data_IF_093140647714
#
_entry.id   IF_093140647714
#
_cell.length_a   1.000
_cell.length_b   1.000
_cell.length_c   1.000
_cell.angle_alpha   90.00
_cell.angle_beta   90.00
_cell.angle_gamma   90.00
#
_symmetry.space_group_name_H-M   'P 1'
#
loop_
_entity.id
_entity.type
_entity.pdbx_description
1 polymer ?
#
# COMPACT_ATOMS: atom_id res chain seq x y z
N UNK A 1 -0.18 -2.30 -19.93
CA UNK A 1 0.46 -1.95 -21.10
C UNK A 1 1.82 -2.46 -21.14
N UNK A 2 2.12 -2.33 -22.79
CA UNK A 2 3.22 -2.92 -23.90
C UNK A 2 3.83 -1.64 -24.52
N UNK A 3 5.44 -2.00 -23.97
CA UNK A 3 6.06 -0.79 -24.48
C UNK A 3 7.49 -1.76 -25.23
N UNK A 4 7.57 -1.43 -26.58
CA UNK A 4 8.08 -2.58 -27.77
C UNK A 4 7.36 -4.16 -27.25
N UNK A 5 6.56 -3.91 -27.62
CA UNK A 5 5.86 -5.51 -27.17
C UNK A 5 6.01 -5.95 -26.35
N UNK A 6 6.84 -5.42 -24.76
CA UNK A 6 7.25 -5.93 -24.16
C UNK A 6 5.63 -5.88 -22.79
N UNK A 7 5.50 -6.41 -21.56
CA UNK A 7 4.60 -6.09 -21.08
C UNK A 7 5.53 -5.43 -19.76
N UNK A 8 5.42 -3.88 -19.60
CA UNK A 8 5.54 -2.77 -18.23
C UNK A 8 4.83 -2.55 -17.43
N UNK A 9 5.03 -2.06 -16.34
CA UNK A 9 4.51 -1.29 -15.44
C UNK A 9 2.85 -1.17 -15.75
N UNK A 10 1.95 -1.26 -14.87
CA UNK A 10 0.67 -0.57 -15.33
C UNK A 10 0.77 0.75 -14.93
N UNK A 11 -0.12 1.38 -15.40
CA UNK A 11 -0.50 3.22 -15.55
C UNK A 11 -0.29 3.69 -14.29
N UNK A 12 -0.99 2.81 -13.19
CA UNK A 12 -1.11 2.86 -12.10
C UNK A 12 -1.36 1.37 -11.23
N UNK A 13 -0.61 1.67 -9.36
CA UNK A 13 -1.13 0.79 -9.13
C UNK A 13 -2.34 1.41 -8.25
N UNK A 14 -3.01 -0.16 -7.59
CA UNK A 14 -4.21 0.44 -6.39
C UNK A 14 -4.10 -0.01 -4.89
N UNK A 15 -3.13 1.11 -4.34
CA UNK A 15 -2.97 0.60 -2.94
C UNK A 15 -3.75 0.32 -1.92
N UNK A 16 -3.90 0.10 -0.87
CA UNK A 16 -5.08 -0.48 -0.05
C UNK A 16 -5.71 1.48 0.94
N UNK A 17 -4.35 2.02 0.68
CA UNK A 17 -4.99 3.31 1.38
C UNK A 17 -4.13 4.32 0.34
N UNK A 18 -4.50 5.85 0.56
CA UNK A 18 -3.90 6.61 -0.48
C UNK A 18 -2.38 7.13 0.10
N UNK A 19 -1.66 6.42 -0.85
CA UNK A 19 0.10 6.34 -0.49
C UNK A 19 0.56 7.80 -0.76
N UNK A 20 -0.36 8.81 -2.31
CA UNK A 20 -0.02 10.07 -1.91
C UNK A 20 -0.46 10.87 -0.66
N UNK A 21 -1.37 10.63 -0.33
CA UNK A 21 -1.48 11.54 1.20
C UNK A 21 -0.45 11.05 2.31
N UNK A 22 -0.06 9.60 2.44
CA UNK A 22 1.21 9.44 3.17
C UNK A 22 2.48 9.65 3.06
N UNK A 23 2.98 9.95 1.76
CA UNK A 23 4.51 10.35 1.33
C UNK A 23 4.47 11.75 1.16
N UNK A 24 3.59 12.29 0.92
CA UNK A 24 3.30 13.48 -0.01
C UNK A 24 3.14 13.37 -1.19
N UNK A 25 3.54 14.34 -1.92
CA UNK A 25 3.53 14.56 -3.51
C UNK A 25 4.03 16.46 -3.87
N UNK A 26 5.46 16.05 -4.31
CA UNK A 26 5.79 17.18 -4.68
C UNK A 26 7.06 17.03 -6.35
N UNK A 27 6.36 18.70 -7.22
CA UNK A 27 6.95 17.83 -8.46
C UNK A 27 6.70 19.63 -9.34
N UNK A 28 7.23 19.53 -10.08
CA UNK A 28 7.15 21.06 -10.71
C UNK A 28 7.12 20.63 -12.19
N UNK A 29 5.71 21.25 -12.83
CA UNK A 29 5.31 20.66 -14.56
C UNK A 29 5.31 22.33 -15.70
N UNK A 30 5.28 22.16 -16.41
CA UNK A 30 5.03 23.44 -17.78
C UNK A 30 3.67 23.88 -16.60
N UNK A 31 3.43 24.76 -16.38
CA UNK A 31 2.29 25.17 -15.96
C UNK A 31 1.73 25.00 -15.01
N UNK A 32 2.30 24.09 -14.14
CA UNK A 32 1.37 23.26 -12.88
C UNK A 32 2.78 23.37 -11.92
N UNK A 33 2.42 22.87 -10.62
CA UNK A 33 2.97 22.49 -9.74
C UNK A 33 1.90 21.61 -8.74
N UNK A 34 2.82 20.43 -7.83
CA UNK A 34 2.18 19.90 -6.67
C UNK A 34 2.66 20.09 -5.93
N UNK A 35 2.08 20.02 -4.81
CA UNK A 35 2.64 20.57 -3.31
C UNK A 35 1.59 19.56 -2.34
N UNK A 36 2.11 18.72 -2.15
CA UNK A 36 1.01 17.46 -0.92
C UNK A 36 1.90 17.53 0.45
N UNK A 37 1.32 17.74 1.62
CA UNK A 37 2.47 17.04 2.64
C UNK A 37 1.99 15.60 2.93
N UNK A 38 2.86 14.88 4.27
CA UNK A 38 2.44 13.83 4.53
C UNK A 38 1.60 13.97 5.48
N UNK A 39 0.65 12.98 5.45
CA UNK A 39 -0.04 12.46 6.70
C UNK A 39 0.04 11.30 7.57
N UNK A 40 -0.89 11.26 8.67
CA UNK A 40 -0.16 9.98 9.72
C UNK A 40 -1.27 8.80 8.58
N UNK A 41 -0.08 7.57 9.03
CA UNK A 41 -1.19 6.75 8.01
C UNK A 41 -2.08 6.12 8.62
N UNK A 42 -2.41 6.09 10.33
CA UNK A 42 -3.24 5.46 11.29
C UNK A 42 -4.27 6.54 11.27
N UNK A 43 -4.19 7.95 10.96
CA UNK A 43 -5.36 8.56 10.71
C UNK A 43 -5.92 8.52 9.34
N UNK A 44 -4.98 8.52 7.93
CA UNK A 44 -5.93 7.70 6.87
C UNK A 44 -6.07 6.31 7.40
N UNK A 45 -5.66 5.65 7.76
CA UNK A 45 -6.14 4.22 7.93
C UNK A 45 -7.99 4.47 8.61
N UNK A 46 -7.63 5.03 9.74
CA UNK A 46 -9.06 4.76 10.77
C UNK A 46 -9.89 5.99 9.66
N UNK A 47 -10.07 7.22 8.62
CA UNK A 47 -10.91 8.04 7.80
C UNK A 47 -11.15 6.60 6.94
N UNK A 48 -9.82 5.51 6.47
CA UNK A 48 -10.66 4.73 4.92
C UNK A 48 -11.82 4.01 6.23
N UNK A 49 -11.58 3.42 7.34
CA UNK A 49 -12.66 2.17 8.28
C UNK A 49 -13.81 3.09 8.11
N UNK A 50 -13.82 4.34 8.65
CA UNK A 50 -15.07 5.37 8.86
C UNK A 50 -16.00 5.49 7.87
N UNK A 51 -15.21 5.89 6.33
CA UNK A 51 -15.85 5.81 5.12
C UNK A 51 -16.54 4.11 4.98
N UNK A 52 -16.09 2.88 5.53
CA UNK A 52 -16.26 1.76 4.98
C UNK A 52 -17.62 1.53 5.93
N UNK A 53 -17.78 2.45 6.75
CA UNK A 53 -18.95 2.11 7.67
C UNK A 53 -20.01 3.00 7.56
N UNK A 54 -19.75 3.68 6.61
CA UNK A 54 -20.94 4.58 6.09
C UNK A 54 -20.75 6.24 6.42
N UNK A 55 -19.35 6.31 7.36
CA UNK A 55 -19.07 7.67 7.76
C UNK A 55 -18.41 8.96 7.44
N UNK A 56 -18.60 9.73 7.50
CA UNK A 56 -18.00 10.60 6.66
C UNK A 56 -16.34 10.59 7.35
N UNK A 57 -15.40 11.37 6.66
CA UNK A 57 -13.77 11.75 7.15
C UNK A 57 -13.61 12.60 7.83
N UNK A 58 -12.74 12.62 9.16
CA UNK A 58 -12.67 13.28 10.02
C UNK A 58 -11.26 14.51 9.23
N UNK A 59 -11.44 15.53 9.37
CA UNK A 59 -10.19 16.57 8.94
C UNK A 59 -8.96 15.95 9.42
N UNK A 60 -8.23 15.71 8.81
CA UNK A 60 -6.98 15.49 8.61
C UNK A 60 -5.73 16.52 8.68
N UNK A 61 -4.37 16.37 9.87
CA UNK A 61 -3.66 17.57 9.77
C UNK A 61 -2.46 17.33 8.95
N UNK A 62 -1.61 17.90 8.68
CA UNK A 62 -0.06 17.23 8.36
C UNK A 62 0.69 16.59 9.17
N UNK A 63 1.05 15.29 9.27
CA UNK A 63 1.86 14.50 10.20
C UNK A 63 3.19 14.10 9.30
N UNK A 64 4.30 14.36 10.40
CA UNK A 64 5.87 13.67 9.83
C UNK A 64 6.47 12.72 10.32
N UNK A 65 6.78 11.49 10.18
CA UNK A 65 7.11 10.28 10.77
C UNK A 65 7.83 11.04 11.77
N UNK A 66 8.42 10.20 13.18
CA UNK A 66 9.67 11.14 14.06
C UNK A 66 9.78 12.28 14.56
N UNK A 67 8.64 13.19 13.85
CA UNK A 67 8.54 14.79 14.27
C UNK A 67 7.67 15.00 15.30
N UNK A 68 9.07 15.48 16.08
CA UNK A 68 8.64 15.98 17.67
C UNK A 68 7.39 17.25 18.09
N UNK A 69 7.79 17.90 16.79
CA UNK A 69 7.37 19.58 17.04
C UNK A 69 6.11 19.13 16.29
N UNK A 70 4.85 20.67 16.36
CA UNK A 70 3.73 20.98 16.65
C UNK A 70 3.89 21.29 14.81
N UNK A 71 2.72 20.74 14.30
CA UNK A 71 1.91 21.37 13.80
C UNK A 71 0.39 22.15 13.49
N UNK A 72 0.25 22.97 13.26
CA UNK A 72 -1.09 23.89 13.76
C UNK A 72 -1.82 24.55 12.39
N UNK A 73 -3.26 24.46 12.41
CA UNK A 73 -3.71 25.01 11.40
C UNK A 73 -3.74 26.59 10.87
N UNK A 74 -3.59 27.29 10.20
CA UNK A 74 -3.61 28.72 10.87
C UNK A 74 -5.47 29.16 9.85
N UNK A 75 -5.36 28.64 8.55
CA UNK A 75 -6.39 29.26 7.71
C UNK A 75 -6.72 27.75 7.13
N UNK A 76 -7.82 27.36 6.03
CA UNK A 76 -7.42 26.64 5.08
C UNK A 76 -6.35 26.16 4.11
N UNK A 77 -5.57 25.55 4.62
CA UNK A 77 -4.52 24.60 3.60
C UNK A 77 -3.39 25.48 4.10
N UNK A 78 -3.45 26.42 5.14
CA UNK A 78 -2.81 27.01 5.59
C UNK A 78 -2.36 26.60 7.04
N UNK A 79 -0.96 25.84 6.99
CA UNK A 79 -0.13 25.51 8.31
C UNK A 79 1.05 26.09 8.87
N UNK A 80 1.30 26.15 9.90
CA UNK A 80 2.13 26.63 10.94
C UNK A 80 2.97 25.24 11.37
N UNK A 81 4.38 24.75 10.83
CA UNK A 81 5.39 23.96 11.44
C UNK A 81 5.80 24.52 12.58
N UNK A 82 5.87 24.30 13.79
CA UNK A 82 6.69 24.46 15.10
C UNK A 82 8.18 23.23 15.17
N UNK A 83 9.02 23.32 15.48
CA UNK A 83 10.42 23.29 16.38
C UNK A 83 9.97 22.94 17.92
N UNK A 84 10.98 22.24 18.27
CA UNK A 84 10.95 22.40 19.46
C UNK A 84 11.95 23.47 20.36
N UNK A 85 12.03 24.38 21.12
CA UNK A 85 12.57 24.94 21.56
C UNK A 85 12.31 25.08 23.57
N UNK A 86 13.39 24.96 24.65
CA UNK A 86 13.36 25.20 26.18
C UNK A 86 14.03 26.27 26.88
N UNK A 87 13.60 26.93 27.41
CA UNK A 87 14.35 27.26 28.29
C UNK A 87 15.38 26.39 29.70
N UNK A 88 16.64 25.99 29.68
CA UNK A 88 17.61 25.38 30.52
C UNK A 88 17.53 26.41 31.97
N UNK A 89 18.14 27.24 31.69
CA UNK A 89 18.32 28.17 32.69
C UNK A 89 18.19 30.39 32.22
N UNK A 90 18.91 31.34 32.91
CA UNK A 90 18.95 32.71 32.71
C UNK A 90 19.56 32.99 31.39
N UNK A 91 20.52 31.95 30.92
CA UNK A 91 21.51 31.81 29.90
C UNK A 91 21.90 31.00 28.74
N UNK A 92 20.79 29.88 28.91
CA UNK A 92 20.77 29.13 27.85
C UNK A 92 19.47 28.53 27.25
N UNK A 93 19.47 28.25 26.13
CA UNK A 93 18.53 27.10 25.44
C UNK A 93 18.78 26.42 25.22
N UNK A 94 17.67 25.16 24.85
CA UNK A 94 17.97 24.01 23.95
C UNK A 94 17.05 24.14 22.97
N UNK A 95 17.01 23.43 21.58
CA UNK A 95 16.48 23.57 20.80
C UNK A 95 16.88 21.76 20.49
N UNK A 96 15.77 21.43 20.53
CA UNK A 96 15.46 19.94 20.44
C UNK A 96 14.91 19.27 19.18
N UNK A 97 14.20 20.14 18.19
CA UNK A 97 13.59 20.17 16.79
C UNK A 97 13.35 20.67 15.83
N UNK A 98 13.52 21.20 14.87
CA UNK A 98 14.07 21.70 13.68
C UNK A 98 12.61 21.39 13.10
N UNK A 99 11.82 22.74 12.31
CA UNK A 99 10.73 22.77 11.91
C UNK A 99 10.98 21.59 10.57
N UNK A 100 9.85 20.67 10.18
CA UNK A 100 9.58 19.52 9.18
C UNK A 100 10.47 20.43 7.91
N UNK A 101 11.47 19.61 7.20
CA UNK A 101 12.22 20.43 6.10
C UNK A 101 13.19 21.33 6.38
N UNK A 102 13.56 21.53 7.52
CA UNK A 102 15.26 22.20 8.15
C UNK A 102 15.94 21.03 8.16
N UNK A 103 16.88 21.17 7.17
CA UNK A 103 17.98 20.47 7.60
C UNK A 103 19.15 20.76 8.78
N UNK A 104 19.89 20.53 9.54
CA UNK A 104 21.06 20.63 10.43
C UNK A 104 21.83 21.36 10.27
N UNK A 105 22.50 21.14 9.18
CA UNK A 105 23.53 21.82 8.40
C UNK A 105 22.96 22.94 8.58
N UNK A 106 22.24 22.75 7.70
CA UNK A 106 21.43 24.79 6.66
C UNK A 106 20.95 25.66 8.02
N UNK A 107 20.29 24.75 8.82
CA UNK A 107 19.92 25.75 9.88
C UNK A 107 21.20 26.21 10.60
N UNK A 108 21.78 25.52 10.95
CA UNK A 108 23.40 25.97 11.78
C UNK A 108 23.86 27.17 11.08
N UNK A 109 24.00 26.97 9.30
CA UNK A 109 24.72 27.60 8.57
C UNK A 109 24.23 29.20 8.16
N UNK A 110 22.94 28.83 8.33
CA UNK A 110 22.20 30.30 7.79
C UNK A 110 21.21 31.00 8.86
N UNK A 111 21.48 30.11 10.24
CA UNK A 111 20.72 31.02 11.42
C UNK A 111 21.58 31.03 12.65
N UNK A 112 22.66 29.95 12.93
CA UNK A 112 23.17 30.00 14.21
C UNK A 112 24.19 30.78 13.81
N UNK A 113 25.25 30.26 12.93
CA UNK A 113 26.19 30.84 12.94
C UNK A 113 25.96 32.85 12.72
N UNK A 114 25.40 33.18 12.20
CA UNK A 114 24.79 34.96 11.95
C UNK A 114 24.60 35.06 13.27
N UNK A 115 23.78 34.00 13.98
CA UNK A 115 23.06 34.89 15.25
C UNK A 115 24.77 34.81 16.19
N UNK A 116 25.30 33.89 16.55
CA UNK A 116 26.98 34.20 16.68
C UNK A 116 28.09 35.20 16.43
N UNK A 117 28.67 35.20 15.14
CA UNK A 117 28.96 36.11 14.70
C UNK A 117 28.30 37.86 14.36
N UNK A 118 27.22 37.50 14.28
CA UNK A 118 26.49 38.64 13.54
C UNK A 118 27.10 39.14 12.11
N UNK A 119 25.76 40.01 11.76
CA UNK A 119 26.21 40.03 9.96
C UNK A 119 25.93 41.81 10.00
N UNK A 120 26.49 41.91 8.78
CA UNK A 120 25.99 43.40 8.20
C UNK A 120 25.31 44.35 8.63
N UNK A 121 24.67 42.96 8.95
CA UNK A 121 22.87 44.00 9.07
C UNK A 121 22.23 43.21 9.98
N UNK A 122 22.45 42.63 11.15
CA UNK A 122 22.06 41.91 12.02
C UNK A 122 23.47 41.86 13.70
N UNK A 123 23.42 42.41 14.60
CA UNK A 123 24.33 42.31 15.40
C UNK A 123 24.18 40.72 15.83
N UNK A 124 25.12 40.05 16.84
CA UNK A 124 25.20 39.53 17.31
C UNK A 124 24.30 39.03 18.67
N UNK A 125 23.68 37.77 18.36
CA UNK A 125 22.34 37.87 19.60
C UNK A 125 22.67 36.46 20.43
N UNK A 126 23.89 35.99 20.33
CA UNK A 126 24.16 34.43 20.83
C UNK A 126 25.46 34.46 21.09
N UNK A 127 25.83 33.95 22.64
CA UNK A 127 27.47 33.81 22.79
C UNK A 127 28.38 33.01 22.21
N UNK A 128 27.57 31.63 22.78
CA UNK A 128 28.38 30.19 22.00
C UNK A 128 27.18 29.22 21.83
N UNK A 129 27.33 28.57 21.22
CA UNK A 129 26.78 26.99 21.00
C UNK A 129 27.51 26.14 20.72
N UNK A 130 26.70 24.84 21.33
CA UNK A 130 26.88 23.13 21.16
C UNK A 130 26.30 22.37 20.67
N UNK A 131 26.50 22.09 19.51
CA UNK A 131 25.90 21.07 19.18
C UNK A 131 25.92 19.24 19.82
N UNK A 132 24.82 18.44 20.12
CA UNK A 132 25.03 16.91 20.61
C UNK A 132 23.95 16.10 19.85
N UNK A 133 24.31 16.36 18.25
CA UNK A 133 22.86 15.38 17.74
C UNK A 133 23.67 14.16 17.47
N UNK A 134 22.56 13.52 17.04
CA UNK A 134 22.77 12.03 16.26
C UNK A 134 22.40 12.27 14.85
N UNK A 135 22.14 11.16 13.98
CA UNK A 135 22.18 10.72 12.56
C UNK A 135 20.37 11.13 12.23
N UNK A 136 19.59 10.84 13.89
CA UNK A 136 18.34 10.65 13.30
C UNK A 136 17.31 11.79 14.85
N UNK A 137 18.23 12.70 15.39
CA UNK A 137 18.00 13.46 16.23
C UNK A 137 18.55 14.59 16.35
N UNK A 138 18.21 16.09 16.46
CA UNK A 138 18.52 17.30 16.73
C UNK A 138 18.79 17.72 17.90
N UNK A 139 19.71 18.46 18.62
CA UNK A 139 20.35 19.35 19.80
C UNK A 139 21.01 20.09 19.45
N UNK A 140 20.38 21.28 19.79
CA UNK A 140 21.10 22.55 19.76
C UNK A 140 21.16 23.19 21.51
N UNK A 141 22.49 23.47 22.37
CA UNK A 141 22.49 24.29 22.99
C UNK A 141 23.30 25.38 23.30
N UNK A 142 22.35 26.85 23.46
CA UNK A 142 22.64 27.47 23.06
C UNK A 142 22.64 28.60 24.42
N UNK A 143 23.99 29.25 24.28
CA UNK A 143 24.21 30.32 25.55
C UNK A 143 23.22 31.80 25.11
N UNK A 144 23.25 32.61 26.18
CA UNK A 144 23.00 33.97 25.47
C UNK A 144 22.61 34.75 27.29
N UNK A 145 23.50 36.05 26.95
CA UNK A 145 23.40 37.07 27.97
C UNK A 145 21.66 36.76 28.81
N UNK A 146 21.63 37.01 30.19
CA UNK A 146 20.06 37.43 30.45
C UNK A 146 19.66 38.27 29.36
N UNK A 147 20.21 39.21 29.40
CA UNK A 147 19.30 40.86 28.84
C UNK A 147 18.73 39.96 27.60
N UNK A 148 19.67 39.27 26.59
CA UNK A 148 19.15 39.08 25.25
C UNK A 148 18.20 37.66 25.46
N UNK A 149 18.42 36.99 26.38
CA UNK A 149 17.59 35.55 26.23
C UNK A 149 15.79 36.51 27.20
N UNK A 150 16.17 37.19 28.22
CA UNK A 150 15.01 38.20 28.35
C UNK A 150 14.05 38.81 26.88
N UNK A 151 14.93 39.35 26.28
CA UNK A 151 14.40 39.90 25.15
C UNK A 151 13.62 38.59 23.96
N UNK A 152 14.55 37.95 23.68
CA UNK A 152 14.28 37.00 22.68
C UNK A 152 13.05 35.82 23.40
N UNK A 153 12.89 35.86 25.33
CA UNK A 153 11.52 35.70 25.05
C UNK A 153 10.30 36.13 25.26
N UNK A 154 10.05 37.42 25.17
CA UNK A 154 9.24 37.94 25.01
C UNK A 154 9.02 38.45 23.93
N UNK A 155 10.12 38.44 22.75
CA UNK A 155 9.69 38.42 21.50
C UNK A 155 9.22 37.31 20.64
N UNK A 156 8.82 35.96 21.70
CA UNK A 156 8.23 34.75 21.38
C UNK A 156 10.21 33.39 20.75
N UNK A 157 10.80 33.02 21.23
CA UNK A 157 11.72 32.20 20.97
C UNK A 157 11.71 31.43 19.45
N UNK A 158 10.42 31.05 19.35
CA UNK A 158 10.12 29.81 17.67
C UNK A 158 10.54 31.14 16.70
N UNK A 159 9.98 32.34 17.31
CA UNK A 159 10.49 33.51 16.18
C UNK A 159 11.36 33.79 16.08
N UNK A 160 11.85 34.04 17.12
CA UNK A 160 13.30 34.72 17.17
C UNK A 160 14.67 33.62 16.45
N UNK A 161 14.20 32.38 17.27
CA UNK A 161 15.15 31.17 16.71
C UNK A 161 14.80 30.32 15.10
N UNK A 162 13.70 31.01 14.64
CA UNK A 162 13.41 30.76 13.02
C UNK A 162 13.17 29.32 13.22
N UNK A 163 12.46 28.87 14.53
CA UNK A 163 12.06 27.22 14.15
C UNK A 163 10.12 27.31 13.75
N UNK A 164 9.99 28.07 13.31
CA UNK A 164 8.43 28.29 12.60
C UNK A 164 8.81 28.17 11.34
N UNK A 165 8.22 27.25 10.29
CA UNK A 165 7.79 27.19 8.84
C UNK A 165 6.67 27.52 8.44
N UNK A 166 5.90 28.44 7.80
CA UNK A 166 4.75 28.50 6.86
C UNK A 166 4.84 27.17 5.78
N UNK A 167 3.37 26.49 6.14
CA UNK A 167 3.62 25.59 5.03
C UNK A 167 1.72 25.86 3.82
N UNK A 168 2.12 26.12 3.06
CA UNK A 168 0.91 26.39 2.21
C UNK A 168 0.68 25.30 1.56
N UNK A 169 -0.65 24.77 1.29
CA UNK A 169 -0.71 23.72 0.51
C UNK A 169 -2.21 24.21 -0.89
N UNK A 170 -2.41 24.97 -1.55
CA UNK A 170 -2.90 25.83 -2.69
C UNK A 170 -2.85 24.87 -3.80
N UNK A 171 -2.00 24.38 -4.26
CA UNK A 171 -1.38 23.48 -5.45
C UNK A 171 -1.35 22.18 -5.51
N UNK A 172 -2.49 21.35 -5.17
CA UNK A 172 -2.62 20.01 -4.62
C UNK A 172 -3.25 19.66 -6.47
N UNK A 173 -2.37 19.41 -7.20
CA UNK A 173 -2.42 19.02 -8.71
C UNK A 173 -2.10 17.71 -8.68
N UNK A 174 -2.86 16.67 -9.05
CA UNK A 174 -2.80 15.40 -9.58
C UNK A 174 -3.40 14.91 -10.55
N UNK A 175 -2.96 13.84 -11.38
CA UNK A 175 -3.43 13.15 -12.24
C UNK A 175 -4.68 12.37 -11.50
N UNK A 176 -6.42 12.11 -12.31
CA UNK A 176 -7.47 11.08 -11.88
C UNK A 176 -7.00 9.68 -12.44
N UNK A 177 -8.14 9.16 -12.06
CA UNK A 177 -7.93 7.71 -12.36
C UNK A 177 -8.01 7.43 -14.00
N UNK A 178 -8.50 8.65 -14.99
CA UNK A 178 -8.32 8.71 -16.39
C UNK A 178 -7.48 8.71 -16.77
N UNK A 179 -6.01 9.42 -16.27
CA UNK A 179 -4.76 10.61 -16.59
C UNK A 179 -5.69 12.14 -16.94
N UNK A 180 -6.49 12.47 -16.45
CA UNK A 180 -6.62 13.84 -16.60
C UNK A 180 -6.70 14.72 -15.43
N UNK A 181 -5.76 16.13 -15.72
CA UNK A 181 -4.91 16.70 -14.55
C UNK A 181 -5.97 17.64 -13.73
N UNK A 182 -6.11 17.12 -12.69
CA UNK A 182 -6.79 18.12 -11.93
C UNK A 182 -6.61 18.61 -10.66
N UNK A 183 -7.25 19.93 -10.02
CA UNK A 183 -6.91 20.51 -8.59
C UNK A 183 -7.83 19.96 -8.18
N UNK A 184 -7.34 19.61 -6.68
CA UNK A 184 -8.03 19.79 -5.17
C UNK A 184 -7.86 20.45 -4.58
N UNK A 185 -9.22 20.88 -3.97
CA UNK A 185 -9.00 22.23 -3.05
C UNK A 185 -9.12 21.74 -1.52
N UNK A 186 -9.20 20.17 -1.12
CA UNK A 186 -9.12 20.10 0.15
C UNK A 186 -8.74 18.07 0.04
N UNK A 187 -7.74 17.98 1.07
CA UNK A 187 -7.11 16.50 1.09
C UNK A 187 -8.65 15.85 0.71
N UNK A 188 -9.60 15.85 1.51
CA UNK A 188 -10.88 15.11 1.86
C UNK A 188 -11.54 14.64 0.25
N UNK A 189 -11.46 15.31 -0.51
CA UNK A 189 -11.57 15.39 -2.13
C UNK A 189 -10.54 13.99 -2.57
N UNK A 190 -9.40 13.95 -2.10
CA UNK A 190 -8.53 12.88 -2.69
C UNK A 190 -9.09 11.76 -2.09
N UNK A 191 -9.18 11.93 -0.68
CA UNK A 191 -9.40 10.62 -0.17
C UNK A 191 -10.46 10.02 -0.59
N UNK A 192 -11.90 10.73 -0.62
CA UNK A 192 -13.19 10.43 -1.61
C UNK A 192 -13.11 9.82 -2.87
N UNK A 193 -12.07 10.10 -3.27
CA UNK A 193 -12.16 9.65 -5.21
C UNK A 193 -11.24 8.83 -4.92
N UNK A 194 -10.20 8.50 -4.24
CA UNK A 194 -9.31 7.23 -3.84
C UNK A 194 -10.26 6.11 -3.72
N UNK A 195 -11.02 6.44 -2.06
CA UNK A 195 -12.23 5.50 -1.85
C UNK A 195 -13.01 4.97 -2.67
N UNK A 196 -13.47 5.76 -3.44
CA UNK A 196 -14.51 4.59 -4.42
C UNK A 196 -13.75 4.12 -5.14
N UNK A 197 -12.64 4.58 -6.08
CA UNK A 197 -11.96 3.88 -7.16
C UNK A 197 -11.76 2.65 -6.27
N UNK A 198 -10.93 2.85 -5.03
CA UNK A 198 -10.86 1.44 -4.59
C UNK A 198 -11.50 0.38 -4.09
N UNK A 199 -12.54 0.82 -3.55
CA UNK A 199 -13.67 0.01 -3.49
C UNK A 199 -14.41 -0.59 -4.90
N UNK A 200 -14.30 -0.42 -5.92
CA UNK A 200 -14.78 -0.59 -6.89
C UNK A 200 -13.59 -1.80 -7.62
N UNK A 201 -12.28 -1.49 -7.12
CA UNK A 201 -11.44 -2.55 -7.57
C UNK A 201 -11.04 -3.78 -6.32
N UNK A 202 -12.19 -3.35 -5.40
CA UNK A 202 -12.31 -4.83 -4.36
C UNK A 202 -13.50 -5.54 -4.82
N UNK A 203 -14.38 -5.08 -5.29
CA UNK A 203 -15.69 -5.52 -5.95
C UNK A 203 -14.83 -6.47 -7.45
N UNK A 204 -13.98 -5.90 -8.15
CA UNK A 204 -13.03 -6.83 -9.43
C UNK A 204 -12.16 -7.32 -8.67
N UNK A 205 -11.78 -7.32 -7.92
CA UNK A 205 -10.71 -8.20 -7.13
C UNK A 205 -11.58 -9.91 -6.54
N UNK A 206 -12.61 -9.28 -5.76
CA UNK A 206 -13.08 -10.40 -5.53
C UNK A 206 -14.22 -11.29 -6.81
N UNK A 207 -14.83 -10.63 -7.49
CA UNK A 207 -15.10 -11.66 -8.43
C UNK A 207 -14.02 -12.34 -9.60
N UNK A 208 -12.47 -11.97 -9.67
CA UNK A 208 -11.16 -12.34 -9.86
C UNK A 208 -11.34 -13.80 -8.67
N UNK A 209 -11.07 -13.58 -7.66
CA UNK A 209 -10.62 -14.35 -6.57
C UNK A 209 -11.87 -15.58 -6.86
N UNK A 210 -13.52 -15.31 -7.48
CA UNK A 210 -14.43 -16.24 -7.13
C UNK A 210 -14.38 -16.60 -8.43
N UNK A 211 -13.65 -16.34 -9.57
CA UNK A 211 -13.97 -16.72 -10.90
C UNK A 211 -12.07 -18.02 -10.56
N UNK A 212 -10.87 -17.56 -10.62
CA UNK A 212 -10.12 -18.51 -9.68
C UNK A 212 -10.28 -19.88 -9.16
N UNK A 213 -10.99 -19.47 -8.46
CA UNK A 213 -11.26 -20.78 -6.89
C UNK A 213 -12.20 -21.62 -7.57
N UNK A 214 -13.74 -20.62 -8.18
CA UNK A 214 -14.27 -21.65 -9.20
C UNK A 214 -13.76 -22.61 -9.80
N UNK A 215 -12.76 -22.47 -11.07
CA UNK A 215 -12.02 -22.97 -11.72
C UNK A 215 -11.74 -24.34 -11.13
N UNK A 216 -10.50 -23.63 -9.84
CA UNK A 216 -9.51 -24.58 -9.35
C UNK A 216 -10.67 -25.71 -8.51
N UNK A 217 -11.62 -24.94 -8.21
CA UNK A 217 -12.62 -26.42 -7.23
C UNK A 217 -13.38 -27.26 -8.34
N UNK A 218 -13.84 -26.37 -9.19
CA UNK A 218 -13.67 -27.19 -10.56
C UNK A 218 -13.03 -28.11 -10.92
N UNK A 219 -11.79 -28.01 -11.47
CA UNK A 219 -10.62 -28.92 -11.92
C UNK A 219 -10.35 -30.10 -10.85
N UNK A 220 -10.18 -29.54 -9.29
CA UNK A 220 -10.29 -31.02 -8.48
C UNK A 220 -11.67 -31.71 -8.25
N UNK A 221 -12.17 -31.26 -8.39
CA UNK A 221 -13.94 -31.97 -8.20
C UNK A 221 -14.10 -32.68 -9.45
N UNK A 222 -13.27 -32.90 -10.73
CA UNK A 222 -13.25 -33.15 -11.98
C UNK A 222 -12.08 -34.06 -11.58
N UNK A 223 -11.28 -33.81 -11.28
CA UNK A 223 -9.80 -34.93 -10.70
C UNK A 223 -10.31 -36.00 -9.65
N UNK A 224 -10.66 -35.39 -8.77
CA UNK A 224 -11.60 -36.45 -7.18
C UNK A 224 -12.10 -37.22 -8.20
N UNK A 225 -13.66 -36.95 -9.33
CA UNK A 225 -14.41 -37.84 -9.54
C UNK A 225 -13.75 -38.80 -10.45
N UNK A 226 -12.29 -38.38 -11.30
CA UNK A 226 -11.86 -39.51 -12.48
C UNK A 226 -11.28 -40.22 -11.45
N UNK A 227 -10.50 -40.33 -10.51
CA UNK A 227 -10.03 -40.89 -9.78
C UNK A 227 -10.80 -41.98 -9.28
N UNK A 228 -12.48 -41.45 -8.46
CA UNK A 228 -12.96 -42.09 -7.93
C UNK A 228 -13.79 -43.26 -8.76
N UNK A 229 -13.97 -42.92 -10.06
CA UNK A 229 -14.56 -43.90 -10.90
C UNK A 229 -13.91 -44.83 -11.99
N UNK A 230 -12.50 -44.29 -11.36
CA UNK A 230 -11.55 -45.13 -11.82
C UNK A 230 -11.22 -46.46 -11.19
N UNK A 231 -11.42 -45.67 -9.82
CA UNK A 231 -11.15 -47.06 -8.64
C UNK A 231 -12.61 -47.89 -8.49
N UNK A 232 -13.80 -47.11 -8.54
CA UNK A 232 -14.71 -47.95 -8.75
C UNK A 232 -14.98 -48.84 -9.82
N UNK A 233 -14.46 -48.84 -10.56
CA UNK A 233 -14.43 -49.76 -12.28
C UNK A 233 -15.33 -49.13 -12.99
N UNK A 234 -16.19 -47.82 -12.67
CA UNK A 234 -17.11 -47.42 -13.66
C UNK A 234 -16.23 -46.41 -14.66
N UNK A 235 -14.88 -46.08 -14.54
CA UNK A 235 -14.09 -45.76 -15.35
C UNK A 235 -13.49 -46.40 -16.48
N UNK A 236 -13.55 -47.21 -17.47
CA UNK A 236 -12.04 -48.23 -18.02
C UNK A 236 -11.51 -47.22 -19.21
N UNK A 237 -10.09 -47.46 -18.65
CA UNK A 237 -9.25 -46.24 -19.85
C UNK A 237 -8.56 -46.87 -20.41
N UNK A 238 -7.91 -48.50 -19.92
CA UNK A 238 -7.09 -49.41 -20.49
C UNK A 238 -7.40 -49.57 -21.94
N UNK A 239 -6.33 -49.55 -22.84
CA UNK A 239 -6.65 -50.16 -24.25
C UNK A 239 -7.19 -49.12 -24.48
N UNK A 240 -7.73 -47.95 -25.00
CA UNK A 240 -8.94 -47.04 -25.43
C UNK A 240 -7.99 -46.21 -26.44
N UNK A 241 -8.58 -46.12 -27.57
CA UNK A 241 -7.68 -45.14 -28.77
C UNK A 241 -8.39 -43.85 -27.82
N UNK A 242 -7.32 -42.69 -27.74
CA UNK A 242 -7.69 -41.04 -27.32
C UNK A 242 -8.68 -40.78 -27.92
N UNK A 243 -9.56 -40.63 -28.78
CA UNK A 243 -10.23 -40.03 -29.54
C UNK A 243 -11.39 -40.53 -28.80
N UNK A 244 -11.78 -41.88 -28.29
CA UNK A 244 -13.03 -42.58 -27.94
C UNK A 244 -12.58 -42.14 -26.32
N UNK A 245 -11.53 -42.11 -25.60
CA UNK A 245 -11.52 -41.55 -24.19
C UNK A 245 -12.15 -40.21 -24.26
N UNK A 246 -11.39 -39.40 -25.08
CA UNK A 246 -12.44 -37.77 -25.06
C UNK A 246 -14.09 -37.81 -25.09
N UNK A 247 -14.30 -38.59 -26.05
CA UNK A 247 -16.03 -38.50 -26.20
C UNK A 247 -16.38 -39.34 -25.26
N UNK A 248 -16.29 -40.50 -24.75
CA UNK A 248 -16.93 -41.10 -23.42
C UNK A 248 -16.73 -39.90 -22.32
N UNK A 249 -15.74 -38.90 -22.06
CA UNK A 249 -15.45 -38.21 -20.96
C UNK A 249 -16.34 -37.09 -20.93
N UNK A 250 -16.73 -36.48 -22.72
CA UNK A 250 -17.53 -35.73 -22.82
C UNK A 250 -19.08 -36.19 -22.63
N UNK A 251 -19.25 -38.00 -23.03
CA UNK A 251 -20.49 -38.06 -22.38
C UNK A 251 -21.04 -38.55 -21.08
N UNK A 252 -20.09 -38.44 -19.90
CA UNK A 252 -19.62 -38.44 -18.80
C UNK A 252 -20.34 -37.33 -18.35
N UNK A 253 -19.97 -36.33 -18.93
CA UNK A 253 -20.61 -35.14 -17.95
C UNK A 253 -19.17 -34.11 -17.32
N UNK A 254 -17.48 -34.47 -18.08
CA UNK A 254 -16.79 -33.93 -17.50
C UNK A 254 -16.07 -33.10 -18.28
N UNK A 255 -15.66 -31.42 -17.36
CA UNK A 255 -15.83 -30.28 -18.16
C UNK A 255 -14.28 -30.49 -18.52
N UNK A 256 -13.82 -29.74 -19.82
CA UNK A 256 -12.65 -29.29 -20.33
C UNK A 256 -12.48 -28.58 -19.24
N UNK A 257 -11.01 -28.75 -19.32
CA UNK A 257 -9.77 -27.88 -18.41
C UNK A 257 -10.27 -26.31 -17.78
N UNK A 258 -11.15 -26.58 -16.62
CA UNK A 258 -11.72 -25.19 -16.48
C UNK A 258 -10.68 -23.90 -15.92
N UNK A 259 -9.85 -24.23 -15.83
CA UNK A 259 -8.47 -23.12 -15.27
C UNK A 259 -8.25 -22.37 -16.59
N UNK A 260 -7.72 -23.19 -17.53
CA UNK A 260 -7.18 -23.01 -18.92
C UNK A 260 -8.93 -22.22 -19.57
N UNK A 261 -9.91 -22.54 -19.74
CA UNK A 261 -11.08 -22.19 -19.84
C UNK A 261 -11.49 -20.89 -19.42
N UNK A 262 -10.58 -20.67 -18.19
CA UNK A 262 -11.71 -19.26 -17.08
C UNK A 262 -9.89 -18.21 -17.98
N UNK A 263 -8.83 -18.71 -17.57
CA UNK A 263 -7.71 -17.99 -18.35
C UNK A 263 -8.22 -17.57 -19.96
N UNK A 264 -9.15 -18.29 -20.23
CA UNK A 264 -8.86 -17.53 -22.18
C UNK A 264 -10.17 -16.59 -22.18
N UNK A 265 -10.88 -17.30 -21.11
CA UNK A 265 -12.09 -15.84 -20.93
C UNK A 265 -11.83 -14.49 -20.29
N UNK A 266 -10.49 -14.50 -19.56
CA UNK A 266 -10.20 -12.91 -19.11
C UNK A 266 -9.45 -12.62 -20.23
N UNK A 267 -8.15 -13.15 -20.84
CA UNK A 267 -7.73 -12.62 -22.02
C UNK A 267 -8.82 -12.23 -23.10
N UNK A 268 -10.00 -12.73 -23.24
CA UNK A 268 -10.72 -12.95 -24.39
C UNK A 268 -11.61 -10.74 -24.27
N UNK A 269 -11.41 -11.14 -22.72
CA UNK A 269 -11.98 -9.74 -22.34
C UNK A 269 -11.15 -8.41 -22.04
N UNK A 270 -9.73 -8.72 -22.00
CA UNK A 270 -8.90 -7.64 -21.90
C UNK A 270 -8.81 -6.74 -23.49
N UNK A 271 -9.11 -7.99 -24.38
CA UNK A 271 -8.80 -7.40 -25.99
C UNK A 271 -10.04 -6.70 -26.23
N UNK A 272 -9.77 -5.81 -26.65
CA UNK A 272 -11.46 -4.38 -27.37
C UNK A 272 -11.82 -4.84 -28.13
N UNK A 273 -12.64 -5.32 -28.46
CA UNK A 273 -13.79 -5.75 -29.82
C UNK A 273 -13.35 -5.14 -31.27
N UNK A 274 -12.43 -4.72 -31.55
CA UNK A 274 -11.95 -4.29 -32.73
C UNK A 274 -10.68 -4.90 -33.46
N UNK A 275 -10.77 -5.95 -33.33
CA UNK A 275 -9.56 -6.69 -34.16
C UNK A 275 -10.29 -8.40 -34.59
N UNK A 276 -11.55 -8.10 -34.85
CA UNK A 276 -12.05 -8.92 -35.76
C UNK A 276 -11.47 -9.41 -37.02
N UNK A 277 -10.39 -10.23 -37.12
CA UNK A 277 -9.37 -10.65 -38.88
C UNK A 277 -8.28 -11.42 -38.32
N UNK A 278 -8.08 -12.45 -37.48
CA UNK A 278 -6.99 -13.20 -37.23
C UNK A 278 -6.72 -14.09 -35.94
N UNK A 279 -7.93 -14.77 -35.90
CA UNK A 279 -8.02 -16.10 -35.17
C UNK A 279 -6.89 -17.41 -36.11
N UNK A 280 -5.94 -17.77 -35.97
CA UNK A 280 -5.25 -18.58 -36.25
C UNK A 280 -6.49 -20.02 -35.47
N UNK A 281 -6.17 -21.07 -36.26
CA UNK A 281 -7.27 -21.82 -35.64
C UNK A 281 -6.42 -22.74 -34.87
N UNK A 282 -6.60 -22.82 -33.35
CA UNK A 282 -6.53 -23.32 -31.84
C UNK A 282 -7.46 -23.72 -31.80
N UNK A 283 -6.99 -25.68 -32.32
CA UNK A 283 -7.84 -26.76 -31.33
C UNK A 283 -8.49 -26.37 -30.98
N UNK A 284 -9.93 -26.53 -31.29
CA UNK A 284 -11.15 -26.64 -30.59
C UNK A 284 -12.01 -27.69 -30.27
N UNK A 285 -10.80 -28.61 -29.73
CA UNK A 285 -11.55 -29.18 -29.25
C UNK A 285 -11.44 -29.35 -27.49
N UNK A 286 -12.03 -30.27 -26.68
CA UNK A 286 -12.09 -30.66 -25.16
C UNK A 286 -10.71 -31.05 -24.57
N UNK A 287 -10.39 -30.50 -23.71
CA UNK A 287 -9.06 -30.31 -22.99
C UNK A 287 -8.94 -31.15 -22.14
N UNK A 288 -9.48 -32.42 -21.70
CA UNK A 288 -8.77 -33.43 -21.03
C UNK A 288 -7.36 -33.62 -20.06
N UNK A 289 -6.65 -32.80 -20.92
CA UNK A 289 -5.03 -33.48 -20.58
C UNK A 289 -4.99 -33.38 -18.45
N UNK A 290 -5.27 -32.80 -18.44
CA UNK A 290 -5.51 -32.33 -16.67
C UNK A 290 -5.64 -33.91 -16.33
N UNK A 291 -6.77 -34.73 -16.36
CA UNK A 291 -7.33 -35.57 -16.14
C UNK A 291 -5.93 -36.59 -16.30
N UNK A 292 -6.11 -37.29 -17.55
CA UNK A 292 -5.55 -38.04 -17.95
C UNK A 292 -3.78 -37.78 -18.07
N UNK A 293 -2.98 -36.44 -17.55
CA UNK A 293 -1.84 -36.48 -17.31
C UNK A 293 -1.83 -36.73 -16.06
N UNK A 294 -2.30 -37.54 -15.10
CA UNK A 294 -2.44 -37.44 -13.72
C UNK A 294 -1.96 -38.82 -13.60
N UNK A 295 -0.31 -38.54 -12.87
CA UNK A 295 0.41 -40.41 -12.43
C UNK A 295 -0.61 -41.24 -12.19
N UNK A 296 -0.02 -42.55 -12.03
CA UNK A 296 -0.40 -43.88 -11.79
C UNK A 296 -0.76 -43.61 -10.54
N UNK A 297 0.45 -43.12 -9.68
CA UNK A 297 0.04 -43.40 -8.25
C UNK A 297 -1.01 -42.39 -7.66
N UNK A 298 -1.75 -41.36 -8.20
CA UNK A 298 -3.04 -40.99 -8.03
C UNK A 298 -3.73 -42.17 -7.81
N UNK A 299 -3.72 -43.58 -8.26
CA UNK A 299 -4.55 -44.24 -7.55
C UNK A 299 -4.22 -44.96 -6.14
N UNK A 300 -3.95 -44.45 -5.91
CA UNK A 300 -3.20 -44.92 -4.65
C UNK A 300 -4.17 -44.37 -3.23
N UNK A 301 -4.48 -45.17 -1.83
CA UNK A 301 -5.27 -44.55 -1.21
C UNK A 301 -4.67 -43.34 -0.84
N UNK A 302 -3.19 -43.06 -0.48
CA UNK A 302 -3.22 -42.11 0.13
C UNK A 302 -3.62 -40.91 -0.44
N UNK A 303 -2.95 -40.93 -1.95
CA UNK A 303 -3.46 -39.96 -2.82
C UNK A 303 -4.91 -39.59 -3.54
N UNK A 304 -5.80 -40.57 -3.14
CA UNK A 304 -7.06 -40.40 -3.02
C UNK A 304 -7.45 -39.15 -2.23
N UNK A 305 -6.86 -39.89 -0.75
CA UNK A 305 -7.56 -39.02 0.24
C UNK A 305 -7.17 -37.44 0.13
N UNK A 306 -5.47 -37.33 -0.45
CA UNK A 306 -4.98 -36.05 -0.54
C UNK A 306 -5.50 -35.12 -1.31
N UNK A 307 -6.21 -36.34 -2.34
CA UNK A 307 -7.23 -35.35 -3.40
C UNK A 307 -8.17 -34.60 -2.81
N UNK A 308 -8.89 -35.74 -2.14
CA UNK A 308 -10.34 -35.19 -1.85
C UNK A 308 -10.38 -34.09 -0.83
N UNK A 309 -9.41 -34.48 0.39
CA UNK A 309 -9.05 -33.30 1.19
C UNK A 309 -8.58 -32.08 0.22
N UNK A 310 -7.60 -31.42 -0.76
CA UNK A 310 -7.52 -30.37 -1.80
C UNK A 310 -8.73 -30.06 -1.92
N UNK A 311 -9.62 -30.59 -2.92
CA UNK A 311 -10.86 -29.98 -2.99
C UNK A 311 -12.02 -29.87 -2.27
N UNK A 312 -12.22 -30.51 -1.30
CA UNK A 312 -13.00 -29.79 0.07
C UNK A 312 -12.59 -28.63 0.77
N UNK A 313 -11.16 -28.58 0.87
CA UNK A 313 -10.30 -27.40 1.31
C UNK A 313 -10.87 -26.14 0.24
N UNK A 314 -10.50 -26.43 -1.14
CA UNK A 314 -10.59 -25.41 -2.18
C UNK A 314 -12.09 -24.91 -2.11
N UNK A 315 -13.06 -25.88 -2.01
CA UNK A 315 -14.93 -25.24 -1.61
C UNK A 315 -14.92 -24.86 -0.44
N UNK A 316 -14.32 -24.87 0.40
CA UNK A 316 -14.54 -24.09 1.59
C UNK A 316 -13.66 -22.90 1.74
N UNK A 317 -12.94 -22.96 0.89
CA UNK A 317 -11.92 -21.78 0.68
C UNK A 317 -12.78 -20.73 -0.28
N UNK A 318 -13.51 -21.22 -1.45
CA UNK A 318 -14.62 -20.64 -1.96
C UNK A 318 -15.80 -20.10 -1.71
N UNK A 319 -16.17 -20.88 -0.94
CA UNK A 319 -17.78 -20.96 0.40
C UNK A 319 -17.00 -19.57 1.12
N UNK A 320 -16.11 -19.42 1.70
CA UNK A 320 -15.85 -18.50 2.83
C UNK A 320 -15.33 -17.22 2.45
N UNK A 321 -15.04 -16.86 0.58
CA UNK A 321 -15.07 -15.76 -0.20
C UNK A 321 -16.19 -15.11 -0.46
N UNK A 322 -17.28 -16.41 -1.09
CA UNK A 322 -18.58 -15.95 -1.72
C UNK A 322 -19.39 -15.17 -0.36
N UNK A 323 -18.84 -15.18 1.02
CA UNK A 323 -19.83 -14.84 2.03
C UNK A 323 -19.33 -13.17 2.77
N UNK A 324 -17.41 -13.31 2.15
CA UNK A 324 -16.97 -11.66 2.23
C UNK A 324 -17.83 -11.20 1.28
N UNK A 325 -18.28 -9.74 1.82
CA UNK A 325 -18.22 -8.40 1.21
C UNK A 325 -16.51 -7.99 0.14
N UNK A 326 -16.97 -7.06 -0.43
CA UNK A 326 -15.70 -5.92 -0.81
C UNK A 326 -15.39 -5.36 0.16
N UNK A 327 -15.93 -4.58 1.00
CA UNK A 327 -15.52 -4.00 2.37
C UNK A 327 -15.05 -5.12 3.41
N UNK A 328 -15.35 -6.36 3.89
CA UNK A 328 -14.34 -6.90 4.57
C UNK A 328 -12.71 -7.73 4.03
N UNK A 329 -13.56 -7.83 3.10
CA UNK A 329 -11.61 -8.05 2.22
C UNK A 329 -10.81 -6.56 2.30
N UNK A 330 -11.45 -5.42 2.02
CA UNK A 330 -10.55 -4.08 2.32
C UNK A 330 -10.34 -4.54 4.49
N UNK A 331 -11.24 -4.69 4.70
CA UNK A 331 -11.05 -4.45 6.53
C UNK A 331 -9.87 -5.52 6.70
N UNK A 332 -10.13 -6.66 6.44
CA UNK A 332 -8.73 -8.13 6.45
C UNK A 332 -7.60 -7.30 6.08
N UNK A 333 -7.38 -6.46 5.01
CA UNK A 333 -5.81 -6.28 4.54
C UNK A 333 -5.68 -5.04 5.29
N UNK A 334 -6.34 -3.92 6.09
CA UNK A 334 -5.93 -2.99 7.03
C UNK A 334 -6.04 -3.65 7.90
N UNK A 335 -6.12 -4.63 8.47
CA UNK A 335 -5.90 -5.03 10.00
C UNK A 335 -4.66 -5.64 9.73
N UNK A 336 -4.58 -6.74 8.68
CA UNK A 336 -2.74 -7.23 8.55
C UNK A 336 -2.12 -6.02 8.23
N UNK A 337 -2.46 -5.24 7.31
CA UNK A 337 -1.18 -3.77 7.50
C UNK A 337 -0.57 -2.97 8.57
N UNK A 338 -1.78 -3.23 9.68
CA UNK A 338 -1.72 -2.21 11.04
C UNK A 338 -1.12 -3.42 11.55
N UNK A 339 -1.31 -4.72 12.00
CA UNK A 339 -0.56 -5.30 12.58
C UNK A 339 1.16 -5.22 12.01
N UNK A 340 1.33 -5.69 10.61
CA UNK A 340 2.90 -5.63 10.50
C UNK A 340 3.17 -4.11 10.42
N UNK A 341 2.56 -2.99 10.63
CA UNK A 341 3.35 -1.77 10.65
C UNK A 341 3.63 -1.25 12.55
N UNK A 342 3.29 -2.26 13.06
CA UNK A 342 3.35 -2.04 14.28
C UNK A 342 4.55 -2.57 14.88
N UNK A 343 4.90 -4.10 14.00
CA UNK A 343 5.56 -4.79 13.97
C UNK A 343 6.87 -4.18 13.27
N UNK A 344 6.84 -3.79 12.41
CA UNK A 344 8.09 -3.06 11.89
C UNK A 344 8.07 -1.25 12.12
N UNK A 345 7.32 -0.77 12.94
CA UNK A 345 7.81 0.56 13.82
C UNK A 345 7.33 0.61 14.82
N UNK A 346 8.20 0.02 16.02
CA UNK A 346 7.99 -0.11 17.72
C UNK A 346 8.09 1.27 17.81
N UNK A 347 6.80 1.83 19.04
CA UNK A 347 6.95 2.73 19.45
C UNK A 347 8.07 3.28 20.33
N UNK A 348 9.29 4.42 20.22
CA UNK A 348 10.20 4.62 20.84
C UNK A 348 10.47 4.08 22.22
N UNK A 349 10.98 3.27 22.85
CA UNK A 349 11.34 2.33 23.76
C UNK A 349 10.20 1.24 23.97
N UNK A 350 9.90 0.62 22.96
CA UNK A 350 9.34 -1.00 22.98
C UNK A 350 10.64 -1.84 21.96
N UNK A 351 11.62 -2.11 22.69
CA UNK A 351 12.41 -3.18 22.35
C UNK A 351 11.78 -4.21 22.11
N UNK A 352 11.20 -5.00 21.63
CA UNK A 352 10.44 -6.28 21.28
C UNK A 352 11.74 -7.33 21.31
N UNK A 353 12.28 -7.93 22.50
CA UNK A 353 13.15 -9.08 22.42
C UNK A 353 12.36 -10.09 22.03
N UNK A 354 12.95 -10.61 20.61
CA UNK A 354 12.37 -11.32 20.08
C UNK A 354 13.30 -12.91 19.75
N UNK A 355 13.66 -13.28 20.89
CA UNK A 355 14.20 -14.67 20.61
C UNK A 355 13.23 -15.74 19.99
N UNK A 356 13.25 -15.33 19.07
CA UNK A 356 11.96 -16.95 18.80
C UNK A 356 13.17 -16.82 17.33
N UNK A 357 12.84 -17.96 17.37
CA UNK A 357 13.32 -18.48 15.39
C UNK A 357 12.73 -17.89 14.32
N UNK A 358 12.46 -18.15 13.30
CA UNK A 358 11.49 -17.76 12.28
C UNK A 358 10.79 -19.29 11.82
N UNK A 359 9.58 -19.19 12.11
CA UNK A 359 8.78 -20.32 10.97
C UNK A 359 8.64 -20.18 9.94
N UNK A 360 9.10 -20.95 9.25
CA UNK A 360 8.88 -21.05 7.64
C UNK A 360 7.42 -21.23 7.56
N UNK A 361 6.82 -19.63 7.16
CA UNK A 361 5.37 -20.23 5.88
C UNK A 361 5.66 -19.65 4.87
N UNK A 362 5.06 -20.66 3.81
CA UNK A 362 5.73 -20.64 2.51
C UNK A 362 4.99 -19.41 2.01
N UNK A 363 5.61 -19.23 0.75
CA UNK A 363 5.06 -17.64 0.09
C UNK A 363 4.31 -17.24 -0.41
N UNK A 364 3.23 -16.06 0.13
CA UNK A 364 2.69 -15.02 -0.65
C UNK A 364 3.57 -14.06 -1.15
N UNK A 365 3.77 -13.83 -2.10
CA UNK A 365 4.63 -12.64 -2.58
C UNK A 365 4.00 -11.11 -2.63
N UNK A 366 3.83 -10.86 -1.18
CA UNK A 366 3.56 -9.19 -1.21
C UNK A 366 4.94 -8.42 -1.78
N UNK A 367 4.89 -8.25 -3.19
CA UNK A 367 5.61 -6.64 -4.23
C UNK A 367 5.12 -5.82 -3.33
N UNK A 368 5.94 -5.18 -1.76
CA UNK A 368 5.58 -3.96 -1.49
C UNK A 368 7.30 -3.44 -2.21
N UNK A 369 6.44 -2.54 -3.71
CA UNK A 369 7.15 -2.10 -3.94
C UNK A 369 7.36 -0.05 -3.82
N UNK A 370 8.26 -0.19 -2.50
CA UNK A 370 8.51 1.49 -2.93
C UNK A 370 9.18 1.84 -3.85
N UNK A 371 8.41 2.76 -4.74
CA UNK A 371 9.45 3.40 -5.66
C UNK A 371 8.84 5.46 -4.96
#
# INVERSE_FOLDING_TARGET
MYDDNQKVEPEWYIPIIPMVLINGAEGIGTGWACRLPNFDVKEVVNNVRRMLDGDEPLPMLPSFKNFKGTVLELGPNQYIISGEVSVLDSTTVEITELPAKTWTQIYKEQVLEPMLNGSEKTPPLITDYKEYHTDTTVRFVVKMTEEKLAEAEAAGLHKVFKLQTSLTCNSMVLFDHMGCLRKYEVIQDILKEFFELRMKYYGLRKDWLLGVLGAESCKLSNQARFILEKIEGKLVIENKPKKELIQMLERMGYDSDPVKAWKKSQEKAEEEPEAEENAETVTSGPDYNYLLSMPMWYLTKEKKEELCKQRDVKEQELNTLKRKSATDLWKEDLAAFLEELEVSCPRPGFVISTHAKPKKTSGKFFFCVLV
#
